data_IF_947301202094
#
_entry.id   IF_947301202094
#
_cell.length_a   1.000
_cell.length_b   1.000
_cell.length_c   1.000
_cell.angle_alpha   90.00
_cell.angle_beta   90.00
_cell.angle_gamma   90.00
#
_symmetry.space_group_name_H-M   'P 1'
#
loop_
_entity.id
_entity.type
_entity.pdbx_description
1 polymer ?
#
# COMPACT_ATOMS: atom_id res chain seq x y z
N UNK A 1 -0.94 8.87 -3.02
CA UNK A 1 -0.14 7.78 -3.48
C UNK A 1 -1.19 6.50 -3.43
N UNK A 2 -0.85 5.87 -5.04
CA UNK A 2 -2.55 4.55 -5.32
C UNK A 2 -1.47 3.52 -5.51
N UNK A 3 -1.45 2.31 -4.64
CA UNK A 3 -0.52 1.18 -4.36
C UNK A 3 -1.56 -0.23 -4.14
N UNK A 4 -0.56 -0.79 -4.94
CA UNK A 4 -1.24 -2.68 -4.29
C UNK A 4 -0.20 -3.59 -3.69
N UNK A 5 -0.69 -4.41 -2.94
CA UNK A 5 0.01 -5.62 -2.45
C UNK A 5 -0.17 -6.62 -2.23
N UNK A 6 0.46 -7.93 -2.23
CA UNK A 6 0.16 -8.96 -1.79
C UNK A 6 0.93 -9.14 -0.20
N UNK A 7 -0.11 -9.31 0.30
CA UNK A 7 -0.11 -9.23 2.03
C UNK A 7 0.77 -10.67 2.40
N UNK A 8 0.66 -11.75 1.98
CA UNK A 8 1.17 -12.93 2.63
C UNK A 8 2.95 -12.88 3.03
N UNK A 9 3.81 -11.96 2.79
CA UNK A 9 5.25 -12.07 3.44
C UNK A 9 5.04 -10.93 4.65
N UNK A 10 3.61 -10.14 5.09
CA UNK A 10 3.91 -9.02 5.69
C UNK A 10 2.67 -9.51 6.84
N UNK A 11 3.04 -8.69 8.21
CA UNK A 11 1.87 -8.83 9.41
C UNK A 11 1.30 -7.63 9.22
N UNK A 12 0.79 -6.95 8.15
CA UNK A 12 -0.59 -5.89 7.50
C UNK A 12 0.29 -4.93 7.44
N UNK A 13 -0.29 -3.83 7.29
CA UNK A 13 -0.24 -2.61 6.95
C UNK A 13 0.65 -1.89 8.14
N UNK A 14 0.19 -1.99 8.87
CA UNK A 14 0.54 -0.78 9.95
C UNK A 14 2.20 -1.30 10.34
N UNK A 15 3.22 -0.39 10.34
CA UNK A 15 4.54 -0.52 11.05
C UNK A 15 4.27 -0.86 12.36
N UNK A 16 5.14 -1.71 13.09
CA UNK A 16 5.34 -2.65 13.96
C UNK A 16 6.48 -2.51 14.80
N UNK A 17 6.75 -2.78 16.00
CA UNK A 17 8.45 -2.87 16.38
C UNK A 17 8.85 -4.38 15.85
N UNK A 18 8.31 -5.59 15.87
CA UNK A 18 9.35 -6.77 15.98
C UNK A 18 8.55 -7.57 14.29
N UNK A 19 7.52 -6.80 13.60
CA UNK A 19 7.36 -7.44 12.58
C UNK A 19 7.08 -6.51 10.83
N UNK A 20 7.79 -7.38 9.98
CA UNK A 20 7.65 -7.03 9.12
C UNK A 20 6.29 -6.27 7.59
N UNK A 21 6.68 -5.40 7.81
CA UNK A 21 4.74 -4.59 7.19
C UNK A 21 4.81 -4.03 6.24
N UNK A 22 3.95 -3.35 5.62
CA UNK A 22 4.02 -2.95 4.49
C UNK A 22 4.26 -1.73 4.41
N UNK A 23 3.63 -0.91 5.45
CA UNK A 23 4.26 0.64 5.75
C UNK A 23 5.59 1.10 5.73
N UNK A 24 6.02 0.04 6.58
CA UNK A 24 7.53 0.03 6.58
C UNK A 24 8.59 0.48 5.64
N UNK A 25 8.12 -0.64 4.73
CA UNK A 25 9.32 -1.24 3.61
C UNK A 25 9.24 -0.03 2.19
N UNK A 26 7.67 0.46 2.60
CA UNK A 26 7.25 1.75 1.58
C UNK A 26 8.25 2.92 2.21
N UNK A 27 7.99 3.24 3.93
CA UNK A 27 8.64 4.33 4.68
C UNK A 27 9.96 4.45 4.09
N UNK A 28 10.64 3.55 4.25
CA UNK A 28 12.31 2.72 4.01
C UNK A 28 12.48 3.38 2.53
N UNK A 29 11.53 2.57 1.75
CA UNK A 29 11.77 3.19 0.13
C UNK A 29 11.99 4.40 0.27
N UNK A 30 10.86 5.08 0.43
CA UNK A 30 10.98 6.87 0.33
C UNK A 30 12.14 7.26 0.78
N UNK A 31 12.46 6.79 1.99
CA UNK A 31 13.57 7.23 3.11
C UNK A 31 14.66 7.36 2.12
N UNK A 32 14.97 6.51 1.63
CA UNK A 32 16.40 6.35 0.74
C UNK A 32 16.19 6.84 -0.63
N UNK A 33 14.83 7.05 -1.37
CA UNK A 33 14.79 8.34 -2.00
C UNK A 33 15.21 9.68 -1.72
N UNK A 34 14.27 10.16 -0.83
CA UNK A 34 14.26 11.28 -0.28
C UNK A 34 14.99 11.78 0.44
N UNK A 35 16.23 10.70 0.99
CA UNK A 35 16.92 11.17 1.82
C UNK A 35 16.95 11.72 3.19
N UNK A 36 15.59 11.29 3.56
CA UNK A 36 14.85 11.67 4.89
C UNK A 36 13.66 10.77 5.39
N UNK A 37 13.46 10.73 6.53
CA UNK A 37 12.32 9.99 6.75
C UNK A 37 11.23 10.13 5.84
N UNK A 38 9.98 10.02 5.77
CA UNK A 38 9.00 9.74 5.09
C UNK A 38 7.81 9.07 5.66
N UNK A 39 7.11 9.70 6.59
CA UNK A 39 6.06 8.67 7.14
C UNK A 39 4.59 8.79 6.05
N UNK A 40 4.15 7.60 6.07
CA UNK A 40 2.99 7.52 5.34
C UNK A 40 1.66 7.37 6.01
N UNK A 41 0.67 7.66 5.42
CA UNK A 41 -1.06 7.54 6.44
C UNK A 41 -1.77 6.87 5.17
N UNK A 42 -2.16 6.13 5.62
CA UNK A 42 -2.52 5.23 4.86
C UNK A 42 -4.13 4.82 4.80
N UNK A 43 -5.20 4.69 3.86
CA UNK A 43 -6.90 5.29 3.65
C UNK A 43 -7.52 3.84 4.78
N UNK A 44 -6.69 3.07 5.27
CA UNK A 44 -6.94 2.09 6.33
C UNK A 44 -6.33 1.04 6.85
N UNK A 45 -6.15 0.40 7.47
CA UNK A 45 -5.36 -0.65 8.10
C UNK A 45 -5.68 -1.81 7.53
N UNK A 46 -5.19 -3.21 7.19
CA UNK A 46 -4.90 -4.23 7.08
C UNK A 46 -4.46 -5.41 7.93
N UNK A 47 -4.86 -6.44 8.12
CA UNK A 47 -4.18 -7.36 9.30
C UNK A 47 -3.54 -8.28 8.59
N UNK A 48 -2.43 -9.39 9.01
CA UNK A 48 -1.53 -10.40 8.73
C UNK A 48 -1.82 -11.06 7.69
N UNK A 49 -1.30 -11.07 6.41
CA UNK A 49 -1.92 -11.85 5.02
C UNK A 49 -2.51 -11.23 4.61
N UNK A 50 -3.60 -10.00 4.54
CA UNK A 50 -4.34 -9.45 3.67
C UNK A 50 -3.98 -8.46 2.79
N UNK A 51 -4.39 -9.14 1.30
CA UNK A 51 -4.05 -7.74 0.41
C UNK A 51 -4.66 -6.80 -0.55
N UNK A 52 -4.06 -6.22 -0.70
CA UNK A 52 -4.90 -4.50 -1.31
C UNK A 52 -4.64 -4.71 -3.11
N UNK A 53 -6.05 -5.07 -3.65
CA UNK A 53 -5.91 -4.59 -5.46
C UNK A 53 -5.83 -2.80 -4.96
N UNK A 54 -6.05 -1.89 -4.67
CA UNK A 54 -5.98 -0.45 -4.19
C UNK A 54 -6.75 0.18 -2.73
N UNK A 55 -4.95 0.29 -2.52
CA UNK A 55 -4.43 1.14 -0.59
C UNK A 55 -4.40 2.56 -1.69
N UNK A 56 -5.05 3.56 -0.85
CA UNK A 56 -4.09 5.42 -1.21
C UNK A 56 -3.71 5.25 0.06
N UNK A 57 -2.79 5.84 0.05
CA UNK A 57 -2.06 6.42 1.26
C UNK A 57 -1.43 7.73 0.42
N UNK A 58 -0.99 8.74 1.69
CA UNK A 58 -0.83 10.23 1.65
C UNK A 58 0.62 10.09 2.64
N UNK A 59 1.71 10.99 2.25
CA UNK A 59 2.69 11.64 2.98
C UNK A 59 3.20 12.90 2.59
N UNK A 60 3.87 13.71 3.19
CA UNK A 60 4.21 14.89 2.75
C UNK A 60 5.73 14.78 2.32
N UNK A 61 5.99 15.65 1.27
CA UNK A 61 7.53 16.07 0.54
C UNK A 61 7.20 17.70 0.46
N UNK A 62 8.35 17.84 0.42
CA UNK A 62 9.04 19.60 -0.27
C UNK A 62 10.00 19.19 -1.49
N UNK A 63 10.44 18.55 -1.79
CA UNK A 63 11.47 18.44 -3.05
C UNK A 63 10.41 18.07 -4.05
N UNK A 64 10.84 19.04 -4.63
CA UNK A 64 9.84 19.36 -6.04
C UNK A 64 10.77 17.59 -6.91
N UNK A 65 10.16 16.31 -6.79
CA UNK A 65 9.85 15.20 -7.89
C UNK A 65 9.14 15.06 -9.28
N UNK A 66 9.11 14.97 -9.99
CA UNK A 66 8.41 14.50 -11.12
C UNK A 66 7.71 12.82 -10.25
N UNK A 67 6.00 13.01 -10.45
CA UNK A 67 5.89 12.40 -10.06
C UNK A 67 5.97 10.89 -10.96
N UNK A 68 6.29 10.41 -12.26
CA UNK A 68 6.44 9.77 -12.88
C UNK A 68 7.82 8.93 -12.51
N UNK A 69 8.63 9.96 -12.33
CA UNK A 69 10.19 9.58 -11.91
C UNK A 69 9.93 8.69 -10.13
N UNK A 70 9.41 9.24 -9.42
CA UNK A 70 9.19 8.88 -8.04
C UNK A 70 8.46 7.53 -7.73
N UNK A 71 7.43 7.56 -8.35
CA UNK A 71 6.50 6.22 -8.56
C UNK A 71 7.73 4.87 -9.56
N UNK A 72 8.55 5.27 -10.68
CA UNK A 72 9.51 4.67 -11.23
C UNK A 72 10.39 3.95 -10.60
N UNK A 73 11.02 4.94 -9.54
CA UNK A 73 12.18 4.78 -8.65
C UNK A 73 11.59 3.65 -7.40
N UNK A 74 10.22 4.14 -6.43
CA UNK A 74 9.54 3.38 -5.69
C UNK A 74 9.63 1.97 -6.33
N UNK A 75 8.99 1.36 -7.10
CA UNK A 75 9.09 0.00 -7.92
C UNK A 75 10.11 -0.13 -8.57
N UNK A 76 11.08 0.25 -8.94
CA UNK A 76 12.39 -0.33 -8.71
C UNK A 76 13.19 -0.99 -7.79
N UNK A 77 12.86 -0.26 -6.39
CA UNK A 77 13.65 -0.85 -5.12
C UNK A 77 12.36 -1.15 -4.24
N UNK A 78 11.23 -0.98 -4.38
CA UNK A 78 10.22 -2.40 -3.65
C UNK A 78 9.90 -3.52 -3.79
N UNK A 79 10.17 -4.81 -2.94
CA UNK A 79 9.66 -6.04 -3.14
C UNK A 79 8.41 -6.68 -4.23
N UNK A 80 8.70 -7.41 -4.96
CA UNK A 80 7.82 -7.66 -6.11
C UNK A 80 6.27 -7.79 -5.51
N UNK A 81 5.92 -8.40 -4.13
CA UNK A 81 4.91 -7.77 -3.48
C UNK A 81 3.68 -6.68 -3.38
N UNK A 82 4.94 -5.34 -3.53
CA UNK A 82 4.08 -3.95 -3.54
C UNK A 82 4.61 -3.52 -4.91
N UNK A 83 3.03 -3.04 -5.19
CA UNK A 83 3.27 -2.10 -6.41
C UNK A 83 2.98 -0.73 -6.38
N UNK A 84 3.78 0.71 -6.98
CA UNK A 84 3.34 1.30 -6.86
C UNK A 84 1.77 1.86 -8.02
N UNK A 85 1.12 2.66 -7.82
CA UNK A 85 0.49 2.29 -9.30
C UNK A 85 0.54 3.87 -9.79
N UNK A 86 0.28 4.94 -9.34
CA UNK A 86 0.11 5.92 -9.50
C UNK A 86 0.58 7.29 -8.47
N UNK A 87 1.34 8.20 -8.52
CA UNK A 87 1.58 9.25 -7.28
C UNK A 87 1.04 10.47 -7.88
N UNK A 88 0.13 11.13 -7.10
CA UNK A 88 -0.32 12.59 -7.46
C UNK A 88 0.28 13.26 -6.25
N UNK A 89 0.12 14.71 -6.94
CA UNK A 89 -0.40 15.95 -5.68
C UNK A 89 -1.63 16.14 -5.24
N UNK A 90 -2.16 16.71 -4.11
CA UNK A 90 -3.10 16.68 -3.54
C UNK A 90 -3.56 17.91 -3.06
N UNK A 91 -4.44 18.50 -2.48
CA UNK A 91 -4.64 19.92 -1.88
C UNK A 91 -4.06 19.31 -0.32
N UNK A 92 -3.20 20.23 0.41
CA UNK A 92 -2.69 20.35 1.57
C UNK A 92 -3.29 20.14 2.77
N UNK A 93 -4.99 19.73 2.73
CA UNK A 93 -6.13 19.84 3.68
C UNK A 93 -6.09 17.88 3.94
N UNK A 94 -6.02 17.44 2.25
CA UNK A 94 -6.40 15.95 1.62
C UNK A 94 -5.78 15.27 2.82
N UNK A 95 -6.72 14.13 3.53
CA UNK A 95 -6.66 13.42 4.41
C UNK A 95 -6.97 11.35 3.79
N UNK A 96 -5.97 10.57 3.37
CA UNK A 96 -6.31 9.12 2.61
C UNK A 96 -7.21 8.97 3.54
N UNK A 97 -7.32 8.98 5.08
CA UNK A 97 -8.28 7.83 6.04
C UNK A 97 -9.59 8.87 5.91
N UNK A 98 -9.44 9.71 6.06
CA UNK A 98 -10.87 10.93 6.54
C UNK A 98 -11.49 11.11 5.33
N UNK A 99 -10.75 11.75 3.79
CA UNK A 99 -11.33 11.77 2.78
C UNK A 99 -11.96 10.77 1.61
N UNK A 100 -11.73 9.48 1.99
CA UNK A 100 -12.16 7.95 1.58
C UNK A 100 -13.57 7.89 1.82
N UNK A 101 -14.33 7.91 0.46
CA UNK A 101 -15.84 7.98 0.35
C UNK A 101 -16.56 6.50 0.98
N UNK A 102 -15.86 5.59 0.15
CA UNK A 102 -16.17 3.83 0.77
C UNK A 102 -14.88 3.17 0.41
N UNK A 103 -14.78 1.89 1.22
CA UNK A 103 -14.25 0.65 1.14
C UNK A 103 -14.48 -0.17 1.08
N UNK A 104 -13.85 -0.76 -0.05
CA UNK A 104 -14.80 -1.98 -0.56
C UNK A 104 -13.93 -3.52 -0.50
N UNK A 105 -13.96 -4.61 -0.01
CA UNK A 105 -13.75 -6.03 0.26
C UNK A 105 -14.22 -6.87 -0.50
N UNK A 106 -12.88 -7.47 -0.94
CA UNK A 106 -13.49 -9.03 -1.38
C UNK A 106 -12.91 -10.16 -1.11
N UNK A 107 -13.89 -11.13 -0.50
CA UNK A 107 -13.59 -12.40 -0.23
C UNK A 107 -13.56 -13.40 -1.33
N UNK A 108 -12.25 -13.61 -1.73
CA UNK A 108 -12.56 -15.04 -2.28
C UNK A 108 -12.18 -16.08 -1.64
N UNK A 109 -13.23 -17.36 -1.72
CA UNK A 109 -13.08 -18.94 -1.24
C UNK A 109 -13.20 -19.64 -1.91
N UNK A 110 -11.94 -20.73 -2.10
CA UNK A 110 -11.93 -21.82 -2.15
C UNK A 110 -12.13 -22.67 -1.83
N UNK A 111 -13.24 -23.64 -2.34
CA UNK A 111 -14.32 -24.40 -1.66
C UNK A 111 -13.23 -25.81 -2.33
N UNK A 112 -12.17 -25.72 -3.23
CA UNK A 112 -11.21 -27.02 -3.46
C UNK A 112 -9.67 -26.99 -3.54
N UNK A 113 -9.09 -27.72 -3.11
CA UNK A 113 -7.30 -27.71 -2.81
C UNK A 113 -7.03 -27.67 -4.32
N UNK A 114 -6.38 -26.82 -4.50
CA UNK A 114 -5.64 -26.47 -5.95
C UNK A 114 -4.52 -26.11 -5.72
N UNK A 115 -3.48 -27.52 -6.58
CA UNK A 115 -2.28 -26.83 -6.53
C UNK A 115 -1.28 -25.54 -7.42
N UNK A 116 -2.09 -25.20 -8.11
CA UNK A 116 -2.14 -23.92 -9.00
C UNK A 116 -2.11 -22.50 -8.68
N UNK A 117 -3.30 -23.15 -7.73
CA UNK A 117 -3.52 -20.99 -6.90
C UNK A 117 -2.93 -21.33 -5.40
N UNK A 118 -1.70 -21.02 -5.20
CA UNK A 118 -1.24 -21.05 -4.01
C UNK A 118 -1.45 -19.86 -2.90
N UNK A 119 -2.04 -20.36 -1.66
CA UNK A 119 -2.18 -19.29 -0.72
C UNK A 119 -3.56 -20.18 0.11
N UNK A 120 -3.47 -19.47 1.17
CA UNK A 120 -4.99 -19.88 1.73
C UNK A 120 -6.29 -20.47 1.48
N UNK A 121 -7.31 -21.02 1.84
CA UNK A 121 -8.39 -21.63 1.28
C UNK A 121 -9.52 -19.97 0.94
N UNK A 122 -8.59 -18.72 1.78
CA UNK A 122 -10.04 -17.58 1.68
C UNK A 122 -8.56 -16.49 0.93
N UNK A 123 -9.26 -15.64 0.50
CA UNK A 123 -8.21 -14.30 0.01
C UNK A 123 -8.87 -13.37 -0.18
N UNK A 124 -8.76 -12.32 0.94
CA UNK A 124 -9.14 -11.30 1.09
C UNK A 124 -8.32 -9.82 1.09
N UNK A 125 -9.28 -9.48 0.29
CA UNK A 125 -8.76 -7.98 -1.03
C UNK A 125 -9.69 -6.64 -0.69
N UNK A 126 -8.43 -6.28 -0.43
CA UNK A 126 -9.60 -4.55 0.21
C UNK A 126 -9.16 -3.75 -1.35
N UNK A 127 -10.28 -3.13 -1.45
CA UNK A 127 -10.09 -1.75 -2.57
C UNK A 127 -10.55 -0.76 -1.81
N UNK A 128 -9.99 0.63 -2.61
CA UNK A 128 -10.53 1.65 -2.13
C UNK A 128 -11.31 2.73 -3.38
N UNK A 129 -12.05 3.38 -2.73
CA UNK A 129 -12.43 4.83 -3.58
C UNK A 129 -12.67 5.78 -2.75
N UNK A 130 -11.65 6.93 -3.24
CA UNK A 130 -11.13 8.02 -2.76
C UNK A 130 -11.90 9.34 -3.78
N UNK A 131 -12.00 10.38 -2.95
CA UNK A 131 -12.00 11.60 -3.65
C UNK A 131 -10.99 12.65 -3.16
N UNK A 132 -10.64 13.44 -3.83
CA UNK A 132 -9.71 14.41 -3.86
C UNK A 132 -8.58 14.33 -4.55
#
# INVERSE_FOLDING_TARGET
>A
MHLAYDGSPYHGWQTQPNAHTVQQEIEEALARILRRPCPIMGSGRTDTGVHALEQVAHFDMEEEVEEALLRKKLNGILPPAIAIHAIREVQADAHARFDALDRSYRYELRLRKDPFAPGAPGRFIKCLRWKK
#
